data_IF_961818905187
#
_entry.id   IF_961818905187
#
_cell.length_a   1.000
_cell.length_b   1.000
_cell.length_c   1.000
_cell.angle_alpha   90.00
_cell.angle_beta   90.00
_cell.angle_gamma   90.00
#
_symmetry.space_group_name_H-M   'P 1'
#
loop_
_entity.id
_entity.type
_entity.pdbx_description
1 polymer ?
#
# COMPACT_ATOMS: atom_id res chain seq x y z
N UNK A 1 30.79 29.06 -3.82
CA UNK A 1 31.00 27.67 -3.64
C UNK A 1 30.70 27.84 -1.82
N UNK A 2 29.16 27.24 -2.00
CA UNK A 2 28.61 27.18 -0.59
C UNK A 2 28.73 25.30 -0.29
N UNK A 3 29.55 24.96 0.21
CA UNK A 3 29.36 23.17 0.53
C UNK A 3 27.77 22.80 1.58
N UNK A 4 26.81 21.82 0.79
CA UNK A 4 26.37 21.19 1.41
C UNK A 4 26.64 20.69 2.26
N UNK A 5 26.37 20.51 3.85
CA UNK A 5 26.65 19.74 5.04
C UNK A 5 26.28 17.99 4.75
N UNK A 6 26.99 17.60 4.75
CA UNK A 6 27.05 15.94 4.83
C UNK A 6 25.54 15.66 5.54
N UNK A 7 24.65 15.13 5.05
CA UNK A 7 23.55 14.20 5.68
C UNK A 7 24.05 13.16 6.75
N UNK A 8 23.61 13.51 8.22
CA UNK A 8 23.78 12.25 8.85
C UNK A 8 23.25 11.19 8.18
N UNK A 9 24.08 9.97 8.51
CA UNK A 9 23.37 8.88 8.05
C UNK A 9 22.58 8.38 9.41
N UNK A 10 21.20 9.32 8.70
CA UNK A 10 19.33 8.33 8.92
C UNK A 10 19.80 6.74 8.47
N UNK A 11 19.11 5.93 9.60
CA UNK A 11 19.20 4.55 9.18
C UNK A 11 18.09 4.34 7.84
N UNK A 12 18.39 3.89 6.57
CA UNK A 12 18.08 3.66 5.28
C UNK A 12 16.87 3.00 6.08
N UNK A 13 15.44 3.79 5.63
CA UNK A 13 14.35 3.40 5.53
C UNK A 13 14.22 1.86 5.04
N UNK A 14 13.31 1.19 5.72
CA UNK A 14 13.32 -0.54 5.44
C UNK A 14 12.26 -0.36 3.74
N UNK A 15 13.16 -1.39 3.03
CA UNK A 15 12.92 -1.57 1.61
C UNK A 15 11.62 -2.19 1.53
N UNK A 16 11.00 -2.58 2.57
CA UNK A 16 9.29 -2.98 2.39
C UNK A 16 8.07 -2.02 2.05
N UNK A 17 8.80 -0.96 2.68
CA UNK A 17 8.20 0.71 2.74
C UNK A 17 7.08 1.26 1.47
N UNK A 18 8.09 0.53 0.30
CA UNK A 18 7.48 0.54 -1.00
C UNK A 18 6.36 -0.09 -1.50
N UNK A 19 6.37 -1.04 -0.35
CA UNK A 19 4.71 -1.79 -1.06
C UNK A 19 3.82 -1.20 -0.19
N UNK A 20 2.59 -1.72 -0.53
CA UNK A 20 1.00 -1.11 -0.06
C UNK A 20 0.63 -1.63 1.18
N UNK A 21 -0.03 -1.08 2.16
CA UNK A 21 -0.37 -1.43 3.48
C UNK A 21 -1.77 -2.44 2.75
N UNK A 22 -1.56 -4.01 3.38
CA UNK A 22 -2.69 -4.45 2.82
C UNK A 22 -3.89 -4.52 4.01
N UNK A 23 -3.59 -4.32 5.16
CA UNK A 23 -4.65 -4.06 6.01
C UNK A 23 -5.58 -2.93 6.35
N UNK A 24 -4.90 -1.71 5.71
CA UNK A 24 -5.14 -0.41 6.04
C UNK A 24 -7.24 -0.20 5.93
N UNK A 25 -7.70 0.33 6.61
CA UNK A 25 -9.23 0.19 6.32
C UNK A 25 -9.72 0.92 4.87
N UNK A 26 -9.02 1.84 4.26
CA UNK A 26 -9.14 2.21 2.26
C UNK A 26 -9.41 1.16 1.94
N UNK A 27 -8.68 0.10 2.30
CA UNK A 27 -8.57 -1.44 1.31
C UNK A 27 -9.30 -2.14 1.46
N UNK A 28 -10.37 -1.89 2.82
CA UNK A 28 -11.46 -2.66 3.33
C UNK A 28 -10.93 -3.47 4.25
N UNK A 29 -9.65 -3.36 4.78
CA UNK A 29 -9.14 -4.09 6.20
C UNK A 29 -10.00 -3.66 7.32
N UNK A 30 -10.35 -4.54 8.21
CA UNK A 30 -11.08 -4.52 9.40
C UNK A 30 -10.34 -5.99 10.35
N UNK A 31 -11.15 -5.34 11.83
CA UNK A 31 -10.84 -5.74 12.64
C UNK A 31 -12.19 -6.51 13.17
N UNK A 32 -11.81 -7.83 13.59
CA UNK A 32 -12.66 -8.62 13.69
C UNK A 32 -13.02 -9.46 14.81
N UNK A 33 -12.35 -9.24 15.92
CA UNK A 33 -12.43 -9.19 17.52
C UNK A 33 -11.10 -8.30 18.34
N UNK A 34 -11.16 -7.89 19.20
CA UNK A 34 -10.32 -7.43 20.36
C UNK A 34 -10.52 -8.00 21.53
N UNK A 35 -9.24 -8.33 22.52
CA UNK A 35 -9.87 -8.76 24.11
C UNK A 35 -10.35 -7.49 24.84
N UNK A 36 -9.90 -6.31 24.79
CA UNK A 36 -10.34 -5.25 25.61
C UNK A 36 -9.84 -4.00 24.49
N UNK A 37 -10.71 -2.81 24.51
CA UNK A 37 -11.06 -1.84 24.13
C UNK A 37 -11.50 -0.72 25.12
N UNK A 38 -11.14 -0.90 26.28
CA UNK A 38 -12.27 0.06 27.19
C UNK A 38 -11.65 1.49 26.70
N UNK A 39 -10.25 1.87 26.63
CA UNK A 39 -9.75 3.10 26.73
C UNK A 39 -9.81 4.16 25.10
N UNK A 40 -9.59 2.78 24.00
CA UNK A 40 -9.47 3.35 22.77
C UNK A 40 -9.98 2.00 21.82
N UNK A 41 -11.00 1.79 21.25
CA UNK A 41 -11.04 0.82 20.09
C UNK A 41 -9.96 0.03 19.38
N UNK A 42 -9.83 -1.12 18.97
CA UNK A 42 -9.09 -1.34 18.04
C UNK A 42 -9.00 -1.08 16.44
N UNK A 43 -10.25 -0.98 16.27
CA UNK A 43 -10.39 -0.53 14.64
C UNK A 43 -9.55 0.73 14.27
N UNK A 44 -9.04 1.81 15.22
CA UNK A 44 -8.59 3.03 15.15
C UNK A 44 -6.86 2.28 14.56
N UNK A 45 -5.94 1.37 14.91
CA UNK A 45 -5.15 0.33 14.04
C UNK A 45 -5.41 0.91 12.99
N UNK A 46 -6.38 0.17 12.02
CA UNK A 46 -6.49 0.80 10.50
C UNK A 46 -6.47 1.45 9.83
N UNK A 47 -6.88 2.86 10.12
CA UNK A 47 -7.34 4.13 10.56
C UNK A 47 -5.82 4.32 8.86
N UNK A 48 -6.56 5.29 8.08
CA UNK A 48 -5.66 5.85 6.99
C UNK A 48 -4.41 6.97 7.49
N UNK A 49 -5.39 7.84 8.02
CA UNK A 49 -4.84 9.00 8.52
C UNK A 49 -3.39 8.82 9.41
N UNK A 50 -2.76 9.52 9.54
CA UNK A 50 -1.77 9.78 10.95
C UNK A 50 -1.77 9.82 12.10
N UNK A 51 -2.05 9.18 13.20
CA UNK A 51 -2.47 9.56 14.46
C UNK A 51 -2.12 10.54 15.20
N UNK A 52 -3.53 11.28 15.65
CA UNK A 52 -3.26 12.63 16.03
C UNK A 52 -3.20 12.38 17.52
N UNK A 53 -2.98 13.64 18.20
CA UNK A 53 -3.08 13.95 19.77
C UNK A 53 -3.45 15.30 20.15
N UNK A 54 -4.78 14.87 20.58
CA UNK A 54 -5.41 16.36 21.21
C UNK A 54 -5.47 16.23 23.12
N UNK A 55 -4.40 16.83 23.33
CA UNK A 55 -4.10 17.27 24.66
C UNK A 55 -5.61 17.67 25.42
N UNK A 56 -6.57 17.91 24.77
CA UNK A 56 -7.84 18.27 25.43
C UNK A 56 -8.91 17.64 25.28
N UNK A 57 -9.14 16.24 24.43
CA UNK A 57 -10.12 15.59 24.52
C UNK A 57 -9.69 14.14 25.31
N UNK A 58 -11.00 13.69 26.02
CA UNK A 58 -11.06 12.74 27.08
C UNK A 58 -12.71 12.14 26.90
N UNK A 59 -12.78 11.04 27.05
CA UNK A 59 -13.59 10.16 26.59
C UNK A 59 -14.13 10.07 27.98
N UNK A 60 -15.61 9.07 28.03
CA UNK A 60 -16.31 8.94 29.66
C UNK A 60 -14.88 7.77 30.48
N UNK A 61 -14.04 7.32 29.88
CA UNK A 61 -13.33 6.25 30.34
C UNK A 61 -11.80 7.05 30.54
N UNK A 62 -11.14 8.38 30.05
CA UNK A 62 -10.08 8.53 30.58
C UNK A 62 -9.57 9.23 29.20
N UNK A 63 -8.58 9.36 29.15
CA UNK A 63 -7.86 10.45 27.91
C UNK A 63 -8.09 10.32 26.47
N UNK A 64 -8.60 10.51 26.11
CA UNK A 64 -8.51 10.05 24.56
C UNK A 64 -7.38 9.95 23.83
N UNK A 65 -7.20 8.86 23.07
CA UNK A 65 -5.80 8.00 21.99
C UNK A 65 -6.48 7.69 20.96
N UNK A 66 -5.41 8.62 19.97
CA UNK A 66 -6.05 7.87 18.53
C UNK A 66 -5.57 6.36 17.86
N UNK A 67 -5.73 5.47 18.82
CA UNK A 67 -5.37 4.43 18.38
C UNK A 67 -6.07 2.86 18.94
N UNK A 68 -5.44 2.03 19.73
CA UNK A 68 -5.93 1.11 20.10
C UNK A 68 -5.25 0.91 21.63
N UNK A 69 -6.08 0.61 22.66
CA UNK A 69 -5.56 0.82 23.63
C UNK A 69 -6.51 0.03 25.09
N UNK A 70 -5.62 -0.76 25.88
CA UNK A 70 -6.48 -1.51 26.77
C UNK A 70 -6.10 -1.36 28.14
N UNK A 71 -6.88 -1.46 28.86
CA UNK A 71 -7.02 -1.63 30.38
C UNK A 71 -5.31 -2.33 31.01
N UNK A 72 -4.80 -1.63 32.09
CA UNK A 72 -3.63 -2.50 32.96
C UNK A 72 -4.25 -4.56 33.12
N UNK A 73 -3.40 -4.71 32.48
CA UNK A 73 -4.26 -6.27 32.95
C UNK A 73 -3.63 -6.78 35.04
N UNK A 74 -4.72 -7.53 35.43
CA UNK A 74 -4.68 -7.49 36.73
C UNK A 74 -4.53 -9.17 37.32
N UNK A 75 -4.42 -10.18 36.09
CA UNK A 75 -4.24 -11.19 35.85
C UNK A 75 -3.16 -12.07 34.87
N UNK A 76 -2.93 -13.10 34.97
CA UNK A 76 -2.22 -13.54 34.16
C UNK A 76 -3.01 -13.52 32.49
N UNK A 77 -1.84 -13.47 31.29
CA UNK A 77 -2.47 -12.97 29.99
C UNK A 77 -2.44 -11.98 29.61
N UNK A 78 -2.45 -11.43 27.99
CA UNK A 78 -2.15 -10.62 27.32
C UNK A 78 -3.36 -9.94 26.26
N UNK A 79 -3.20 -8.95 26.03
CA UNK A 79 -4.40 -8.71 25.38
C UNK A 79 -3.90 -8.83 23.74
N UNK A 80 -5.11 -9.06 23.04
CA UNK A 80 -4.61 -9.12 21.12
C UNK A 80 -5.98 -8.95 20.20
N UNK A 81 -5.96 -8.82 19.45
CA UNK A 81 -6.87 -8.85 18.77
C UNK A 81 -6.70 -9.47 17.41
N UNK A 82 -7.76 -9.86 16.57
CA UNK A 82 -7.83 -10.42 15.03
C UNK A 82 -8.12 -9.32 13.86
N UNK A 83 -7.34 -9.16 12.81
CA UNK A 83 -7.27 -8.39 11.81
C UNK A 83 -8.01 -9.37 10.71
N UNK A 84 -8.49 -8.98 9.99
CA UNK A 84 -8.80 -9.42 8.37
C UNK A 84 -8.05 -8.24 7.33
N UNK A 85 -7.02 -8.77 6.60
CA UNK A 85 -6.36 -7.87 5.75
C UNK A 85 -7.82 -7.83 4.57
N UNK A 86 -7.54 -6.35 4.20
CA UNK A 86 -8.39 -6.16 3.01
C UNK A 86 -8.13 -6.28 1.75
N UNK A 87 -6.75 -6.73 1.66
CA UNK A 87 -6.27 -7.25 0.40
C UNK A 87 -5.12 -8.53 0.61
N UNK A 88 -5.93 -9.97 0.59
CA UNK A 88 -5.04 -10.66 0.88
C UNK A 88 -4.00 -10.69 -0.11
N UNK A 89 -2.75 -11.42 0.63
CA UNK A 89 -1.44 -11.24 -0.17
C UNK A 89 -0.13 -11.69 0.98
N UNK A 90 1.03 -11.45 0.05
CA UNK A 90 2.33 -11.87 0.70
C UNK A 90 2.80 -10.55 1.54
N UNK A 91 2.96 -11.03 2.69
CA UNK A 91 3.92 -9.94 3.90
C UNK A 91 4.91 -9.96 3.39
N UNK A 92 5.65 -8.47 3.72
CA UNK A 92 7.20 -8.41 3.74
C UNK A 92 7.40 -7.23 4.80
N UNK A 93 6.40 -6.99 5.42
CA UNK A 93 7.16 -6.12 6.68
C UNK A 93 5.75 -5.62 7.57
N UNK A 94 6.16 -5.10 8.73
CA UNK A 94 5.07 -4.71 9.57
C UNK A 94 5.63 -2.72 9.98
N UNK A 95 4.75 -1.83 10.24
CA UNK A 95 5.00 -1.05 11.05
C UNK A 95 3.97 -1.18 12.26
N UNK A 96 4.71 -1.18 13.49
CA UNK A 96 3.47 -1.22 14.75
C UNK A 96 4.41 0.41 15.54
N UNK A 97 3.27 1.20 14.70
CA UNK A 97 3.18 2.92 15.26
C UNK A 97 2.85 2.75 17.08
N UNK A 98 3.56 3.59 17.91
CA UNK A 98 3.19 3.88 18.96
C UNK A 98 3.04 5.20 19.50
N UNK A 99 2.65 6.26 18.25
CA UNK A 99 2.62 7.71 18.24
C UNK A 99 2.12 7.99 19.54
N UNK A 100 2.61 8.86 20.14
CA UNK A 100 1.89 9.30 21.37
C UNK A 100 1.45 8.93 22.52
N UNK A 101 1.73 7.54 22.19
CA UNK A 101 1.48 6.08 23.61
C UNK A 101 3.01 6.63 24.17
N UNK A 102 3.58 7.71 24.87
CA UNK A 102 5.16 7.64 25.49
C UNK A 102 4.65 6.78 26.63
N UNK A 103 3.75 6.72 27.61
CA UNK A 103 3.78 6.23 28.84
C UNK A 103 3.23 5.13 29.43
N UNK A 104 2.52 4.41 28.05
CA UNK A 104 1.64 3.62 28.26
C UNK A 104 1.72 2.58 26.80
N UNK A 105 2.31 3.24 26.01
CA UNK A 105 2.30 1.66 24.37
C UNK A 105 2.74 0.43 25.41
N UNK A 106 2.07 -0.64 24.45
CA UNK A 106 2.80 -1.92 24.80
C UNK A 106 4.11 -2.34 24.35
N UNK A 107 4.71 -2.96 25.51
CA UNK A 107 6.04 -2.91 25.56
C UNK A 107 6.89 -4.19 24.88
N UNK A 108 5.65 -4.94 24.57
CA UNK A 108 6.40 -5.97 23.38
C UNK A 108 5.00 -6.45 22.60
N UNK A 109 5.16 -6.84 21.17
CA UNK A 109 4.37 -7.57 20.53
C UNK A 109 4.86 -8.97 19.75
N UNK A 110 4.09 -9.67 19.31
CA UNK A 110 3.92 -10.42 18.34
C UNK A 110 3.09 -10.82 17.56
N UNK A 111 3.40 -11.21 16.43
CA UNK A 111 2.10 -11.52 14.88
C UNK A 111 2.14 -12.93 14.60
N UNK A 112 0.79 -13.31 14.75
CA UNK A 112 0.60 -14.54 13.88
C UNK A 112 -0.71 -14.23 12.87
N UNK A 113 -0.17 -15.31 11.67
CA UNK A 113 -0.95 -15.75 10.88
C UNK A 113 -1.68 -16.62 9.94
N UNK A 114 -2.74 -16.79 9.02
CA UNK A 114 -3.02 -17.12 8.61
C UNK A 114 -3.95 -17.05 6.97
N UNK A 115 -3.87 -18.18 6.28
CA UNK A 115 -4.92 -17.77 5.34
C UNK A 115 -6.05 -18.55 5.59
N UNK A 116 -7.47 -18.03 5.66
CA UNK A 116 -8.69 -18.74 5.74
C UNK A 116 -9.17 -18.85 4.55
N UNK A 117 -9.85 -20.17 3.88
CA UNK A 117 -10.51 -19.94 2.73
C UNK A 117 -11.98 -19.70 2.42
N UNK A 118 -12.44 -19.34 3.99
CA UNK A 118 -13.31 -18.68 4.31
C UNK A 118 -13.71 -17.29 5.26
N UNK A 119 -13.92 -16.48 5.21
CA UNK A 119 -14.18 -15.56 6.07
C UNK A 119 -14.70 -15.87 7.19
N UNK A 120 -14.29 -15.85 8.87
CA UNK A 120 -15.33 -16.05 9.77
C UNK A 120 -16.43 -14.81 9.65
N UNK A 121 -17.55 -15.55 10.27
CA UNK A 121 -18.74 -14.40 10.09
C UNK A 121 -18.72 -13.69 11.68
N UNK A 122 -17.61 -13.35 11.86
CA UNK A 122 -17.08 -12.43 13.20
C UNK A 122 -17.30 -10.87 12.94
N UNK A 123 -18.06 -10.40 13.44
CA UNK A 123 -18.12 -8.37 12.78
C UNK A 123 -18.49 -7.93 14.32
N UNK A 124 -17.40 -7.10 14.87
CA UNK A 124 -17.69 -5.92 15.57
C UNK A 124 -18.82 -4.78 15.25
N UNK A 125 -19.43 -4.56 15.87
CA UNK A 125 -20.58 -3.05 15.03
C UNK A 125 -20.05 -2.47 16.38
N UNK A 126 -20.61 -0.94 15.86
CA UNK A 126 -20.80 0.22 17.04
C UNK A 126 -19.66 0.93 17.44
N UNK A 127 -19.40 1.42 18.62
CA UNK A 127 -18.45 2.33 19.35
C UNK A 127 -18.19 1.13 20.14
N UNK A 128 -16.72 0.54 20.50
CA UNK A 128 -16.47 -0.30 21.24
C UNK A 128 -15.51 0.39 22.56
N UNK A 129 -15.51 1.79 22.74
CA UNK A 129 -14.77 2.44 23.60
C UNK A 129 -15.57 1.98 24.81
N UNK A 130 -15.31 1.89 25.89
CA UNK A 130 -15.13 1.26 27.12
C UNK A 130 -15.93 0.02 27.54
N UNK A 131 -15.64 -0.42 26.41
CA UNK A 131 -16.39 -2.25 26.11
C UNK A 131 -14.90 -3.26 26.50
N UNK A 132 -14.91 -4.44 26.71
CA UNK A 132 -14.24 -5.66 26.35
C UNK A 132 -14.65 -6.97 25.88
N UNK A 133 -14.14 -7.75 25.27
CA UNK A 133 -14.85 -9.10 24.68
C UNK A 133 -15.77 -9.70 25.77
N UNK A 134 -17.21 -9.73 25.04
CA UNK A 134 -18.05 -11.21 25.73
C UNK A 134 -17.69 -12.37 25.88
N UNK A 135 -18.18 -12.91 26.80
CA UNK A 135 -17.81 -14.78 26.82
C UNK A 135 -18.54 -15.23 25.56
N UNK A 136 -19.12 -15.01 24.51
CA UNK A 136 -19.84 -15.60 23.36
C UNK A 136 -18.74 -14.88 22.11
N UNK A 137 -18.58 -13.69 22.25
CA UNK A 137 -17.16 -13.22 21.26
C UNK A 137 -15.95 -14.17 20.95
N UNK A 138 -15.95 -14.30 22.84
CA UNK A 138 -14.60 -14.98 23.04
C UNK A 138 -14.36 -16.55 22.48
N UNK A 139 -15.71 -16.78 22.86
CA UNK A 139 -16.13 -18.48 22.36
C UNK A 139 -15.86 -18.42 21.06
N UNK A 140 -17.15 -17.32 19.84
CA UNK A 140 -16.69 -17.24 19.09
C UNK A 140 -15.36 -17.47 17.88
N UNK A 141 -14.58 -16.62 18.35
CA UNK A 141 -13.06 -16.21 18.03
C UNK A 141 -12.22 -17.24 18.30
N UNK A 142 -12.30 -18.06 19.57
CA UNK A 142 -11.56 -19.54 19.78
C UNK A 142 -11.75 -20.27 18.65
N UNK A 143 -12.82 -20.57 18.14
CA UNK A 143 -13.03 -22.04 16.97
C UNK A 143 -12.14 -21.24 15.87
N UNK A 144 -11.15 -20.55 15.67
CA UNK A 144 -10.41 -20.40 14.88
C UNK A 144 -8.87 -20.62 14.98
N UNK A 145 -8.73 -20.99 16.64
CA UNK A 145 -7.09 -22.03 16.83
C UNK A 145 -6.55 -20.18 16.41
N UNK A 146 -6.67 -19.36 16.46
CA UNK A 146 -5.04 -18.46 16.35
C UNK A 146 -4.14 -17.96 17.13
N UNK A 147 -4.24 -19.09 18.10
CA UNK A 147 -3.05 -18.97 18.77
C UNK A 147 -2.50 -20.21 18.30
N UNK A 148 -2.71 -20.82 17.58
CA UNK A 148 -1.61 -21.83 16.90
C UNK A 148 -1.83 -21.27 15.33
N UNK A 149 -1.54 -20.45 14.84
CA UNK A 149 -1.16 -19.75 13.74
C UNK A 149 -0.01 -19.52 13.59
N UNK A 150 0.88 -19.75 12.00
CA UNK A 150 2.25 -19.63 12.08
C UNK A 150 2.60 -17.84 12.62
N UNK A 151 3.79 -18.12 13.20
CA UNK A 151 4.50 -16.78 13.55
C UNK A 151 5.37 -15.81 12.74
N UNK A 152 5.01 -14.70 12.32
CA UNK A 152 5.13 -13.81 11.37
C UNK A 152 6.47 -12.93 11.97
N UNK A 153 6.23 -12.22 13.26
CA UNK A 153 6.67 -11.51 14.07
C UNK A 153 6.76 -12.35 15.47
N UNK A 154 7.86 -13.00 15.69
CA UNK A 154 8.18 -13.12 17.30
C UNK A 154 8.53 -12.27 18.34
N UNK A 155 8.32 -12.81 20.09
CA UNK A 155 7.76 -11.32 20.73
C UNK A 155 9.19 -10.42 20.47
N UNK A 156 8.65 -9.25 20.11
CA UNK A 156 9.13 -7.91 19.96
C UNK A 156 9.24 -6.98 20.58
N UNK A 157 10.43 -6.25 21.38
CA UNK A 157 10.20 -5.13 21.97
C UNK A 157 9.52 -3.79 21.29
N UNK A 158 8.87 -2.72 21.75
CA UNK A 158 8.28 -1.72 20.84
C UNK A 158 8.76 -0.70 21.72
N UNK A 159 9.68 0.62 21.13
CA UNK A 159 9.79 1.27 21.88
C UNK A 159 8.50 2.85 22.06
N UNK A 160 8.79 3.50 23.06
CA UNK A 160 7.36 4.66 23.70
C UNK A 160 7.43 5.26 21.91
N UNK A 161 6.58 6.27 22.15
CA UNK A 161 5.83 6.83 20.91
C UNK A 161 6.05 8.31 21.06
N UNK A 162 7.14 8.47 20.78
CA UNK A 162 7.80 9.85 20.93
C UNK A 162 8.11 9.89 19.31
N UNK A 163 8.41 11.55 18.80
CA UNK A 163 8.67 11.69 17.36
C UNK A 163 9.63 10.93 16.83
N UNK A 164 10.73 10.32 17.93
CA UNK A 164 12.06 10.13 16.79
C UNK A 164 12.40 8.03 17.13
N UNK A 165 11.02 8.25 17.90
CA UNK A 165 11.01 6.43 18.36
C UNK A 165 9.39 5.75 17.95
N UNK A 166 8.83 6.68 17.73
CA UNK A 166 7.49 5.56 17.38
C UNK A 166 6.86 4.08 16.16
N UNK A 167 7.81 4.50 15.41
CA UNK A 167 7.39 3.76 14.59
C UNK A 167 8.53 2.09 14.78
N UNK A 168 7.94 1.84 14.63
CA UNK A 168 8.77 -0.04 15.16
C UNK A 168 8.35 -0.75 13.50
N UNK A 169 9.45 -0.88 13.07
CA UNK A 169 9.42 -1.81 12.00
C UNK A 169 10.30 -2.97 12.22
N UNK A 170 9.30 -3.74 11.37
CA UNK A 170 9.82 -5.61 11.40
C UNK A 170 9.97 -6.24 9.96
N UNK A 171 10.83 -6.56 9.85
CA UNK A 171 10.96 -7.46 8.48
C UNK A 171 10.04 -8.94 8.27
N UNK A 172 9.73 -9.26 7.58
CA UNK A 172 8.76 -10.70 7.60
C UNK A 172 9.59 -11.70 6.16
N UNK A 173 10.00 -12.79 6.65
CA UNK A 173 10.07 -13.95 5.66
C UNK A 173 9.01 -14.26 5.66
N UNK A 174 8.06 -14.48 5.33
CA UNK A 174 7.00 -15.45 5.44
C UNK A 174 6.22 -15.79 3.39
N UNK A 175 6.86 -16.83 2.87
CA UNK A 175 6.29 -16.62 1.80
C UNK A 175 5.36 -16.78 0.89
N UNK A 176 3.98 -17.24 1.72
CA UNK A 176 2.69 -17.73 1.69
C UNK A 176 1.74 -16.61 1.90
N UNK A 177 0.65 -16.57 1.12
CA UNK A 177 -0.38 -15.80 1.03
C UNK A 177 -1.27 -15.98 2.24
N UNK A 178 -1.32 -14.75 3.05
CA UNK A 178 -2.57 -14.23 4.26
C UNK A 178 -3.79 -13.87 4.18
N UNK A 179 -4.15 -13.91 4.68
CA UNK A 179 -5.76 -13.42 4.84
C UNK A 179 -5.70 -12.51 6.29
N UNK A 180 -5.71 -13.40 7.21
CA UNK A 180 -5.90 -12.66 8.89
C UNK A 180 -4.45 -12.68 9.58
N UNK A 181 -4.48 -11.69 10.50
CA UNK A 181 -3.62 -12.01 11.32
C UNK A 181 -3.96 -12.01 12.99
N UNK A 182 -3.37 -12.27 13.58
CA UNK A 182 -3.26 -12.14 15.05
C UNK A 182 -2.23 -11.12 15.81
N UNK A 183 -2.59 -10.00 15.98
CA UNK A 183 -1.74 -8.89 16.88
C UNK A 183 -2.10 -9.35 18.72
N UNK A 184 -0.83 -9.95 19.13
CA UNK A 184 -0.27 -9.83 20.35
C UNK A 184 -0.24 -8.73 21.09
N UNK A 185 0.10 -8.26 22.27
CA UNK A 185 0.54 -6.89 22.92
C UNK A 185 0.44 -7.76 24.68
N UNK A 186 1.79 -7.48 24.91
CA UNK A 186 2.38 -8.18 26.52
C UNK A 186 2.37 -7.05 27.44
N UNK A 187 2.14 -7.23 28.67
CA UNK A 187 0.90 -7.38 29.02
C UNK A 187 -0.64 -6.74 28.35
N UNK A 188 -0.28 -5.51 28.14
CA UNK A 188 -1.32 -4.76 27.60
C UNK A 188 -1.12 -3.36 27.15
N UNK A 189 -1.47 -2.17 26.86
CA UNK A 189 -0.99 -1.04 26.17
C UNK A 189 -1.68 -0.51 25.38
N UNK A 190 -0.95 0.81 24.69
CA UNK A 190 -1.41 1.24 23.31
C UNK A 190 -1.12 1.04 22.25
N UNK A 191 -1.43 0.65 21.12
CA UNK A 191 -0.94 1.10 19.79
C UNK A 191 -1.95 2.12 18.92
N UNK A 192 -0.90 3.12 18.40
CA UNK A 192 -1.73 3.91 17.23
C UNK A 192 -2.21 3.18 16.09
N UNK A 193 -0.84 2.65 15.27
CA UNK A 193 -1.41 1.97 13.90
C UNK A 193 -0.38 0.83 14.17
N UNK A 194 -1.16 0.02 13.25
CA UNK A 194 -0.79 -1.44 12.45
C UNK A 194 -0.66 -1.35 10.92
N UNK A 195 0.56 -1.43 10.34
CA UNK A 195 0.53 -1.23 8.64
C UNK A 195 1.43 -2.44 8.15
N UNK A 196 0.88 -3.32 7.51
CA UNK A 196 0.76 -4.70 6.85
C UNK A 196 1.42 -4.19 5.40
N UNK A 197 2.56 -4.07 4.99
CA UNK A 197 3.39 -3.33 4.06
C UNK A 197 3.27 -5.44 3.17
N UNK A 198 2.78 -4.91 1.94
CA UNK A 198 2.94 -6.53 1.22
C UNK A 198 2.73 -6.46 -0.51
N UNK A 199 2.31 -7.29 -0.99
CA UNK A 199 2.21 -7.12 -2.27
C UNK A 199 0.40 -8.34 -2.13
N UNK A 200 -0.53 -7.85 -3.13
CA UNK A 200 -2.09 -8.49 -3.18
C UNK A 200 -1.45 -10.08 -3.68
N UNK A 201 -1.96 -10.70 -3.89
CA UNK A 201 -2.37 -12.20 -4.40
C UNK A 201 -3.79 -12.66 -4.56
N UNK A 202 -3.74 -12.99 -5.78
CA UNK A 202 -5.09 -13.08 -6.87
C UNK A 202 -4.92 -14.67 -6.87
N UNK A 203 -6.21 -15.53 -6.91
CA UNK A 203 -5.93 -16.54 -7.21
C UNK A 203 -6.42 -16.43 -9.05
N UNK A 204 -4.82 -16.47 -9.64
CA UNK A 204 -5.58 -16.59 -11.01
C UNK A 204 -5.82 -17.94 -11.74
N UNK A 205 -6.16 -19.14 -11.53
CA UNK A 205 -6.93 -20.21 -12.00
C UNK A 205 -7.96 -20.00 -12.01
N UNK A 206 -9.02 -19.65 -11.22
CA UNK A 206 -10.13 -18.91 -11.67
C UNK A 206 -10.63 -18.12 -12.42
N UNK A 207 -9.72 -17.19 -13.02
CA UNK A 207 -9.42 -16.64 -13.84
C UNK A 207 -9.93 -16.45 -15.39
N UNK A 208 -11.06 -16.44 -15.94
CA UNK A 208 -11.49 -16.73 -17.50
C UNK A 208 -10.48 -15.75 -18.19
N UNK A 209 -9.89 -16.44 -19.12
CA UNK A 209 -9.08 -15.87 -19.90
C UNK A 209 -9.28 -14.95 -20.63
N UNK A 210 -10.55 -14.88 -20.75
CA UNK A 210 -11.51 -14.23 -21.92
C UNK A 210 -12.20 -12.46 -20.96
N UNK A 211 -11.54 -12.56 -19.88
CA UNK A 211 -12.28 -11.51 -18.69
C UNK A 211 -11.06 -10.67 -18.84
N UNK A 212 -11.31 -9.23 -18.87
CA UNK A 212 -10.82 -8.13 -18.66
C UNK A 212 -10.61 -7.78 -17.28
N UNK A 213 -9.09 -7.66 -16.95
CA UNK A 213 -8.70 -7.37 -15.55
C UNK A 213 -8.09 -6.33 -15.46
N UNK A 214 -7.77 -5.60 -14.31
CA UNK A 214 -7.50 -4.62 -14.24
C UNK A 214 -5.84 -4.73 -13.72
N UNK A 215 -4.85 -5.56 -14.74
CA UNK A 215 -3.66 -6.07 -14.14
C UNK A 215 -2.66 -5.14 -13.51
N UNK A 216 -2.84 -3.99 -13.15
CA UNK A 216 -2.15 -2.77 -12.38
C UNK A 216 -2.23 -2.74 -10.90
N UNK A 217 -3.83 -3.35 -10.82
CA UNK A 217 -4.50 -3.36 -9.67
C UNK A 217 -3.74 -3.59 -8.56
N UNK A 218 -3.59 -3.02 -7.34
CA UNK A 218 -3.05 -3.58 -5.69
C UNK A 218 -3.30 -4.83 -5.71
N UNK A 219 -4.82 -5.34 -5.49
CA UNK A 219 -5.60 -6.24 -5.56
C UNK A 219 -5.15 -7.48 -6.10
N UNK A 220 -4.68 -7.19 -7.52
CA UNK A 220 -4.54 -7.77 -8.48
C UNK A 220 -2.84 -8.60 -7.88
N UNK A 221 -2.15 -7.95 -7.48
CA UNK A 221 -0.97 -8.25 -7.40
C UNK A 221 0.31 -6.90 -8.12
N UNK A 222 -0.39 -5.65 -8.46
CA UNK A 222 -0.01 -4.55 -9.20
C UNK A 222 1.06 -4.00 -7.97
N UNK A 223 2.60 -3.31 -8.14
CA UNK A 223 3.34 -3.41 -7.53
C UNK A 223 3.93 -1.84 -8.19
N UNK A 224 3.95 -1.01 -7.52
CA UNK A 224 5.52 0.43 -7.99
C UNK A 224 6.59 -0.43 -7.39
N UNK A 225 7.25 -0.30 -8.92
CA UNK A 225 8.53 -1.06 -8.39
C UNK A 225 9.67 0.66 -8.25
N UNK A 226 9.46 1.96 -8.58
CA UNK A 226 10.56 2.64 -8.72
C UNK A 226 9.99 3.97 -9.18
N UNK A 227 9.91 5.36 -8.58
CA UNK A 227 9.48 6.66 -9.39
C UNK A 227 10.88 7.38 -9.34
N UNK A 228 10.50 8.78 -9.80
CA UNK A 228 11.17 10.24 -10.35
C UNK A 228 11.15 10.75 -9.01
N UNK A 229 9.80 11.38 -9.04
CA UNK A 229 9.38 11.57 -7.67
C UNK A 229 8.30 10.97 -6.95
N UNK A 230 8.06 12.02 -5.49
CA UNK A 230 6.76 11.78 -4.62
C UNK A 230 7.17 12.64 -3.59
N UNK A 231 6.38 14.15 -4.69
CA UNK A 231 6.74 15.01 -3.18
C UNK A 231 5.43 15.27 -2.77
N UNK A 232 4.61 14.86 -2.63
CA UNK A 232 3.14 14.95 -1.94
C UNK A 232 2.42 13.69 -1.90
N UNK A 233 2.07 12.78 -2.75
CA UNK A 233 1.65 11.48 -3.19
C UNK A 233 2.63 10.17 -3.60
N UNK A 234 2.64 9.51 -3.07
CA UNK A 234 3.41 8.21 -3.92
C UNK A 234 2.58 7.61 -4.75
N UNK A 235 3.42 7.42 -5.70
CA UNK A 235 2.82 6.75 -7.01
C UNK A 235 2.28 5.10 -6.82
N UNK A 236 2.58 4.67 -5.83
CA UNK A 236 1.99 3.41 -5.59
C UNK A 236 0.35 3.39 -4.97
N UNK A 237 -0.21 4.74 -4.73
CA UNK A 237 -1.52 4.98 -4.63
C UNK A 237 -1.85 4.62 -6.00
N UNK A 238 -1.78 5.29 -6.79
CA UNK A 238 -2.18 5.24 -8.60
C UNK A 238 -3.02 3.94 -8.33
N UNK A 239 -2.32 2.58 -8.17
CA UNK A 239 -3.09 1.08 -8.49
C UNK A 239 -3.99 1.13 -7.07
N UNK A 240 -4.07 2.45 -6.47
CA UNK A 240 -5.41 1.47 -5.07
C UNK A 240 -6.61 1.45 -5.52
N UNK A 241 -7.31 0.99 -4.49
CA UNK A 241 -8.81 0.76 -5.20
C UNK A 241 -9.89 1.49 -5.23
N UNK A 242 -10.49 1.32 -6.34
CA UNK A 242 -11.96 2.60 -6.09
C UNK A 242 -11.33 4.03 -6.83
N UNK A 243 -11.97 4.88 -6.67
CA UNK A 243 -11.74 6.29 -7.05
C UNK A 243 -11.15 6.89 -5.62
N UNK A 244 -10.03 7.45 -6.03
CA UNK A 244 -9.21 8.66 -5.24
C UNK A 244 -10.47 9.67 -4.12
N UNK A 245 -10.12 9.67 -2.97
CA UNK A 245 -11.21 10.74 -2.07
C UNK A 245 -10.95 11.89 -2.10
N UNK A 246 -9.53 12.54 -2.10
CA UNK A 246 -8.54 13.87 -2.27
C UNK A 246 -7.40 13.55 -2.81
N UNK A 247 -6.59 14.62 -3.10
CA UNK A 247 -5.28 14.89 -3.37
C UNK A 247 -4.25 13.85 -3.11
N UNK A 248 -4.64 13.81 -2.15
CA UNK A 248 -3.40 13.20 -0.93
C UNK A 248 -3.80 11.09 -1.19
N UNK A 249 -4.76 10.76 -2.01
CA UNK A 249 -5.04 9.74 -2.20
C UNK A 249 -4.30 9.43 -3.68
N UNK A 250 -3.68 10.23 -4.18
CA UNK A 250 -3.17 9.82 -5.46
C UNK A 250 -1.69 10.30 -5.70
N UNK A 251 -0.98 10.21 -6.48
CA UNK A 251 0.33 10.45 -6.93
C UNK A 251 0.69 11.98 -7.10
N UNK A 252 1.23 12.69 -6.90
CA UNK A 252 1.77 14.24 -7.12
C UNK A 252 3.24 14.75 -6.87
N UNK A 253 3.86 15.22 -7.93
CA UNK A 253 5.10 15.35 -7.94
C UNK A 253 5.50 16.80 -7.81
N UNK A 254 6.57 17.10 -7.29
CA UNK A 254 7.13 18.73 -7.02
C UNK A 254 6.89 19.19 -8.68
N UNK A 255 6.76 20.40 -8.53
CA UNK A 255 6.65 21.49 -9.49
C UNK A 255 8.06 21.58 -10.44
N UNK A 256 8.34 21.18 -11.67
CA UNK A 256 9.50 22.05 -12.59
C UNK A 256 9.80 23.09 -12.61
N UNK A 257 11.16 23.44 -12.21
CA UNK A 257 11.43 24.97 -11.98
C UNK A 257 11.54 25.69 -13.44
N UNK A 258 12.22 24.79 -14.02
CA UNK A 258 12.70 24.79 -15.32
C UNK A 258 11.70 24.78 -16.68
N UNK A 259 10.68 26.04 -16.27
CA UNK A 259 10.15 26.61 -17.56
C UNK A 259 10.47 27.84 -18.40
N UNK A 260 10.45 27.13 -20.26
CA UNK A 260 10.33 28.55 -21.09
C UNK A 260 9.66 29.39 -20.54
N UNK A 261 10.15 31.05 -21.07
CA UNK A 261 9.04 31.97 -20.53
C UNK A 261 8.20 32.18 -22.23
N UNK A 262 8.06 31.20 -23.29
CA UNK A 262 7.03 31.10 -24.33
C UNK A 262 6.44 29.81 -23.96
N UNK A 263 5.60 29.50 -23.60
CA UNK A 263 5.02 28.19 -23.92
C UNK A 263 4.29 27.92 -25.10
N UNK A 264 4.75 26.81 -25.97
CA UNK A 264 5.00 26.23 -27.47
C UNK A 264 3.93 24.49 -26.92
N UNK A 265 2.54 24.84 -27.78
CA UNK A 265 1.69 23.31 -27.49
C UNK A 265 2.53 22.73 -29.31
N UNK A 266 2.23 21.69 -29.80
CA UNK A 266 2.11 20.76 -30.76
C UNK A 266 0.91 20.85 -31.38
N UNK A 267 0.45 20.41 -32.43
CA UNK A 267 -0.87 20.31 -33.21
C UNK A 267 -1.88 19.17 -32.90
N UNK A 268 -1.55 18.78 -31.67
CA UNK A 268 -2.68 18.06 -30.61
C UNK A 268 -2.58 18.61 -28.98
N UNK A 269 -1.94 19.75 -28.87
CA UNK A 269 -2.28 20.95 -27.63
C UNK A 269 -1.72 20.35 -26.85
N UNK A 270 -0.44 19.93 -27.13
CA UNK A 270 0.35 19.58 -26.27
C UNK A 270 1.74 19.88 -25.41
N UNK A 271 1.60 20.50 -24.53
CA UNK A 271 2.66 21.43 -23.93
C UNK A 271 4.11 20.84 -24.62
N UNK A 272 5.13 21.98 -25.03
CA UNK A 272 6.44 21.16 -25.73
C UNK A 272 7.08 22.37 -24.18
N UNK A 273 7.67 21.20 -23.25
CA UNK A 273 8.42 21.97 -22.15
C UNK A 273 9.38 21.00 -21.71
N UNK A 274 10.17 21.40 -21.65
CA UNK A 274 11.21 20.14 -20.82
C UNK A 274 10.57 19.69 -19.40
N UNK A 275 11.25 18.41 -19.62
CA UNK A 275 11.06 17.99 -18.14
C UNK A 275 10.06 16.51 -17.99
N UNK A 276 10.19 15.83 -17.39
CA UNK A 276 8.89 14.73 -17.15
C UNK A 276 9.05 13.93 -15.62
N UNK A 277 8.18 13.59 -15.34
CA UNK A 277 7.79 12.94 -14.02
C UNK A 277 7.89 10.86 -14.52
N UNK A 278 7.93 10.17 -13.77
CA UNK A 278 7.75 9.02 -14.13
C UNK A 278 7.78 8.19 -13.31
N UNK A 279 6.72 6.77 -13.33
CA UNK A 279 6.51 5.28 -12.22
C UNK A 279 6.87 4.16 -13.11
N UNK A 280 7.36 3.34 -12.67
CA UNK A 280 7.57 1.94 -12.66
C UNK A 280 6.41 1.20 -11.91
N UNK A 281 6.16 0.06 -12.89
CA UNK A 281 4.41 -0.90 -12.20
C UNK A 281 4.93 -2.26 -12.55
N UNK A 282 4.87 -3.15 -11.81
CA UNK A 282 4.65 -4.75 -12.48
C UNK A 282 3.65 -4.82 -12.31
N UNK A 283 2.73 -5.83 -13.10
CA UNK A 283 1.62 -6.26 -13.49
C UNK A 283 1.25 -6.96 -12.40
N UNK A 284 -0.09 -7.39 -11.84
CA UNK A 284 -0.29 -8.33 -10.97
C UNK A 284 -0.04 -9.97 -11.95
N UNK A 285 0.01 -9.62 -13.24
CA UNK A 285 -0.31 -10.93 -13.94
C UNK A 285 0.43 -10.29 -15.12
N UNK A 286 1.41 -11.28 -16.21
CA UNK A 286 1.53 -10.81 -17.65
C UNK A 286 0.44 -11.32 -18.00
N UNK A 287 -0.10 -9.67 -19.12
CA UNK A 287 -1.38 -10.07 -19.61
C UNK A 287 -1.20 -8.98 -21.39
N UNK A 288 -2.11 -9.29 -22.20
CA UNK A 288 -2.17 -8.11 -23.10
C UNK A 288 -3.71 -7.06 -22.61
N UNK A 289 -3.14 -5.73 -22.34
CA UNK A 289 -3.52 -4.22 -22.21
C UNK A 289 -4.95 -4.28 -23.44
N UNK A 290 -5.91 -4.14 -23.01
CA UNK A 290 -7.46 -3.82 -24.08
C UNK A 290 -7.66 -2.46 -23.99
N UNK A 291 -7.45 -1.94 -22.77
CA UNK A 291 -7.94 -0.25 -22.14
C UNK A 291 -7.31 -0.14 -20.93
N UNK A 292 -6.81 1.33 -21.18
CA UNK A 292 -6.20 2.61 -20.49
C UNK A 292 -7.35 3.23 -19.66
N UNK A 293 -7.05 3.67 -18.44
CA UNK A 293 -8.14 4.45 -17.70
C UNK A 293 -6.86 5.75 -17.15
N UNK A 294 -6.40 6.63 -17.19
CA UNK A 294 -5.87 7.62 -16.56
C UNK A 294 -6.53 8.67 -15.94
N UNK A 295 -7.07 8.57 -14.60
CA UNK A 295 -8.09 9.44 -13.99
C UNK A 295 -6.70 10.95 -13.07
N UNK A 296 -7.04 12.50 -13.47
CA UNK A 296 -7.14 12.95 -12.73
C UNK A 296 -7.74 13.65 -11.69
N UNK A 297 -8.84 12.79 -11.02
CA UNK A 297 -9.38 13.23 -10.30
C UNK A 297 -9.01 14.36 -8.98
N UNK A 298 -9.97 15.18 -8.79
CA UNK A 298 -9.27 16.06 -7.33
C UNK A 298 -8.21 17.02 -7.78
N UNK A 299 -7.23 16.73 -8.80
CA UNK A 299 -6.28 17.47 -9.54
C UNK A 299 -6.48 18.56 -10.51
N UNK A 300 -6.88 20.17 -10.10
CA UNK A 300 -7.78 20.84 -10.56
C UNK A 300 -7.02 21.68 -11.36
N UNK A 301 -5.68 22.42 -10.96
CA UNK A 301 -4.64 23.23 -11.01
C UNK A 301 -3.21 23.03 -11.17
N UNK A 302 -3.21 21.59 -10.80
CA UNK A 302 -1.68 20.74 -10.54
C UNK A 302 -1.74 19.21 -11.37
N UNK A 303 -2.71 19.53 -12.63
CA UNK A 303 -2.20 18.10 -13.17
C UNK A 303 -1.42 18.04 -14.13
N UNK A 304 -1.02 17.32 -14.87
CA UNK A 304 0.08 17.16 -15.75
C UNK A 304 -0.55 17.33 -17.70
N UNK A 305 0.38 17.81 -17.71
CA UNK A 305 -0.35 18.46 -19.35
C UNK A 305 -0.38 17.50 -20.28
N UNK A 306 0.03 16.38 -19.79
CA UNK A 306 0.18 14.76 -20.80
C UNK A 306 0.72 13.91 -20.23
N UNK A 307 0.32 12.76 -20.33
CA UNK A 307 1.02 11.23 -19.99
C UNK A 307 1.17 10.77 -21.45
N UNK A 308 2.24 9.80 -21.15
CA UNK A 308 2.43 8.14 -22.15
C UNK A 308 2.81 7.06 -21.30
N UNK A 309 2.24 5.89 -21.88
CA UNK A 309 2.64 5.06 -21.11
C UNK A 309 3.41 3.51 -21.89
N UNK A 310 5.17 3.46 -21.45
CA UNK A 310 5.70 2.40 -22.06
C UNK A 310 5.98 1.13 -21.30
N UNK A 311 5.75 0.29 -21.84
CA UNK A 311 5.92 -1.10 -21.42
C UNK A 311 6.98 -2.10 -22.37
N UNK A 312 7.43 -3.22 -21.22
CA UNK A 312 8.25 -4.30 -21.54
C UNK A 312 7.66 -5.48 -21.11
N UNK A 313 8.47 -6.64 -20.87
CA UNK A 313 8.36 -7.86 -20.66
C UNK A 313 9.69 -8.18 -20.26
N UNK A 314 9.70 -8.49 -19.00
CA UNK A 314 10.94 -8.78 -17.71
C UNK A 314 10.55 -10.50 -17.07
N UNK A 315 11.69 -11.27 -17.31
CA UNK A 315 11.40 -12.19 -16.56
C UNK A 315 12.21 -11.96 -14.98
N UNK A 316 11.67 -13.13 -13.99
CA UNK A 316 11.89 -12.17 -12.57
C UNK A 316 13.44 -12.08 -12.11
N UNK A 317 14.68 -12.76 -12.98
CA UNK A 317 15.88 -12.33 -12.75
C UNK A 317 16.36 -11.07 -13.43
N UNK A 318 16.02 -10.69 -14.96
CA UNK A 318 15.66 -9.40 -15.73
C UNK A 318 15.37 -8.37 -14.52
N UNK A 319 14.32 -8.63 -13.90
CA UNK A 319 13.65 -7.53 -12.67
C UNK A 319 15.02 -7.35 -12.06
N UNK A 320 15.02 -7.88 -11.15
CA UNK A 320 16.28 -8.24 -10.16
C UNK A 320 17.49 -7.25 -10.94
N UNK A 321 17.82 -7.47 -12.09
CA UNK A 321 18.85 -6.67 -12.63
C UNK A 321 19.04 -5.38 -12.58
N UNK A 322 17.53 -4.62 -12.64
CA UNK A 322 16.96 -3.61 -13.46
C UNK A 322 17.85 -2.27 -12.75
N UNK A 323 18.21 -1.72 -13.15
CA UNK A 323 18.57 -0.08 -12.70
C UNK A 323 17.34 0.63 -13.09
N UNK A 324 15.95 1.03 -12.42
CA UNK A 324 14.92 1.43 -12.73
C UNK A 324 15.19 3.07 -13.03
N UNK A 325 16.47 3.60 -12.65
CA UNK A 325 16.53 5.39 -12.45
C UNK A 325 17.58 5.10 -13.54
N UNK A 326 18.16 4.46 -14.81
CA UNK A 326 18.64 4.79 -16.49
C UNK A 326 17.62 4.54 -17.37
N UNK A 327 17.54 5.42 -17.67
CA UNK A 327 16.32 5.01 -19.66
C UNK A 327 17.12 4.20 -20.15
N UNK A 328 18.36 3.33 -20.01
CA UNK A 328 18.43 2.51 -20.32
C UNK A 328 18.49 0.73 -20.14
N UNK A 329 17.26 0.79 -18.37
CA UNK A 329 16.45 -0.62 -17.77
C UNK A 329 15.78 -1.01 -18.77
N UNK A 330 16.06 -1.89 -19.92
CA UNK A 330 15.26 -2.98 -20.64
C UNK A 330 14.74 -1.77 -21.58
N UNK A 331 14.28 -2.89 -22.95
CA UNK A 331 13.75 -2.41 -24.00
C UNK A 331 12.30 -2.01 -23.40
N UNK A 332 11.90 -0.82 -23.61
CA UNK A 332 10.51 0.12 -23.48
C UNK A 332 10.48 0.39 -24.78
N UNK A 333 9.08 -0.51 -25.06
CA UNK A 333 8.06 -0.24 -26.33
C UNK A 333 6.86 0.91 -26.05
N UNK A 334 6.89 1.39 -26.72
CA UNK A 334 5.90 2.50 -26.66
C UNK A 334 3.94 2.15 -26.69
N UNK A 335 3.20 1.78 -25.78
CA UNK A 335 2.02 1.11 -25.24
C UNK A 335 1.19 2.29 -25.64
N UNK A 336 1.09 3.75 -24.97
CA UNK A 336 0.66 4.47 -25.38
C UNK A 336 1.21 5.85 -25.90
N UNK A 337 0.55 6.37 -27.02
CA UNK A 337 1.86 7.81 -27.54
C UNK A 337 0.94 8.85 -26.06
N UNK A 338 2.23 10.06 -26.00
CA UNK A 338 1.52 11.14 -25.48
C UNK A 338 0.44 11.22 -25.54
N UNK A 339 -0.69 11.79 -24.34
CA UNK A 339 -2.03 12.14 -24.91
C UNK A 339 -2.11 13.59 -23.70
N UNK A 340 -2.44 14.32 -24.11
CA UNK A 340 -3.26 15.24 -23.55
C UNK A 340 -4.02 15.04 -22.56
N UNK A 341 -3.78 15.42 -21.32
CA UNK A 341 -4.75 15.65 -20.18
C UNK A 341 -5.56 16.75 -19.85
N UNK A 342 -6.43 16.32 -19.32
CA UNK A 342 -7.89 18.03 -18.87
C UNK A 342 -7.36 17.38 -17.64
N UNK A 343 -7.96 18.60 -16.58
CA UNK A 343 -7.99 19.17 -15.16
C UNK A 343 -9.06 18.04 -14.51
N UNK A 344 -9.06 17.08 -13.66
CA UNK A 344 -10.23 16.76 -12.59
C UNK A 344 -10.96 15.83 -13.39
N UNK A 345 -10.43 15.05 -14.44
CA UNK A 345 -11.39 14.43 -15.92
C UNK A 345 -10.47 12.72 -15.53
N UNK A 346 -11.49 11.35 -15.96
CA UNK A 346 -11.60 10.32 -16.34
C UNK A 346 -10.71 10.21 -17.81
N UNK A 347 -9.58 9.60 -18.17
CA UNK A 347 -9.44 10.10 -19.75
C UNK A 347 -9.36 8.40 -20.03
N UNK A 348 -9.87 7.67 -20.91
CA UNK A 348 -10.29 6.76 -21.19
C UNK A 348 -9.34 6.24 -22.79
N UNK A 349 -8.61 5.47 -22.79
CA UNK A 349 -8.01 4.66 -24.27
C UNK A 349 -8.18 3.22 -24.40
N UNK A 350 -8.41 3.24 -25.93
CA UNK A 350 -8.53 1.87 -26.30
C UNK A 350 -8.44 1.62 -27.97
N UNK A 351 -8.45 0.31 -28.56
CA UNK A 351 -8.55 0.05 -29.62
C UNK A 351 -7.20 0.59 -30.20
N UNK A 352 -7.48 1.45 -31.73
CA UNK A 352 -6.49 2.18 -32.43
C UNK A 352 -5.26 2.97 -31.81
N UNK A 353 -5.56 3.57 -30.26
CA UNK A 353 -4.99 4.27 -29.52
C UNK A 353 -3.50 3.74 -28.67
N UNK A 354 -4.45 1.88 -28.57
CA UNK A 354 -2.75 1.16 -28.24
C UNK A 354 -1.83 0.71 -29.31
N UNK A 355 -0.37 0.69 -28.99
CA UNK A 355 0.47 0.95 -29.82
C UNK A 355 0.82 -1.06 -29.64
N UNK A 356 0.53 -1.88 -28.63
CA UNK A 356 1.45 -3.20 -28.42
C UNK A 356 -0.24 -4.26 -28.40
N UNK A 357 -0.08 -5.32 -28.32
CA UNK A 357 -0.72 -6.13 -28.68
C UNK A 357 -0.26 -7.37 -28.42
N UNK A 358 1.12 -7.30 -27.61
CA UNK A 358 1.72 -8.49 -27.23
C UNK A 358 1.29 -8.68 -25.43
N UNK A 359 1.61 -9.58 -24.73
CA UNK A 359 2.01 -9.76 -23.53
C UNK A 359 2.68 -8.88 -22.69
N UNK A 360 2.68 -7.98 -22.02
CA UNK A 360 3.54 -7.44 -20.73
C UNK A 360 3.48 -7.67 -19.49
N UNK A 361 5.02 -7.67 -18.91
CA UNK A 361 4.68 -7.81 -16.91
C UNK A 361 4.93 -6.18 -16.77
N UNK A 362 5.64 -5.27 -17.28
CA UNK A 362 5.71 -3.87 -16.42
C UNK A 362 4.84 -2.92 -17.23
N UNK A 363 4.94 -1.95 -16.66
CA UNK A 363 4.60 -0.24 -17.81
C UNK A 363 5.49 0.75 -16.40
N UNK A 364 5.82 1.80 -17.83
CA UNK A 364 5.99 2.84 -17.20
C UNK A 364 5.31 4.15 -17.48
N UNK A 365 4.72 4.63 -16.61
CA UNK A 365 3.62 5.72 -16.69
C UNK A 365 5.12 7.03 -16.70
N UNK A 366 4.33 7.87 -17.47
CA UNK A 366 5.44 9.15 -17.74
C UNK A 366 4.04 10.29 -18.13
N UNK A 367 4.60 11.08 -16.71
CA UNK A 367 3.59 12.70 -17.02
C UNK A 367 4.59 13.68 -17.48
N UNK A 368 4.24 14.59 -17.86
CA UNK A 368 4.56 15.89 -18.20
C UNK A 368 3.91 17.48 -17.83
N UNK A 369 4.74 18.54 -17.82
CA UNK A 369 5.75 18.06 -16.74
C UNK A 369 6.16 17.98 -15.83
N UNK A 370 5.20 17.97 -15.10
CA UNK A 370 4.51 17.68 -13.44
C UNK A 370 3.59 17.67 -13.36
N UNK A 371 2.90 17.08 -11.90
CA UNK A 371 1.47 17.08 -11.36
C UNK A 371 1.30 16.17 -10.97
N UNK A 372 -0.42 15.92 -10.54
CA UNK A 372 -0.73 14.59 -9.85
C UNK A 372 -1.76 13.42 -10.99
N UNK A 373 -1.89 12.74 -10.66
CA UNK A 373 -2.47 11.70 -10.80
C UNK A 373 -2.91 10.68 -9.75
N UNK A 374 -4.47 10.97 -9.98
CA UNK A 374 -5.57 10.17 -8.91
C UNK A 374 -5.55 8.57 -9.14
N UNK A 375 -5.76 8.05 -10.63
CA UNK A 375 -5.36 6.57 -10.48
C UNK A 375 -5.10 6.11 -12.05
N UNK A 376 -4.46 4.41 -11.95
CA UNK A 376 -4.00 4.19 -13.46
C UNK A 376 -4.94 3.23 -13.41
N UNK A 377 -5.31 2.68 -14.72
CA UNK A 377 -6.13 1.51 -14.82
C UNK A 377 -5.76 0.89 -16.17
N UNK A 378 -5.07 -0.45 -16.05
CA UNK A 378 -5.16 -1.26 -17.16
C UNK A 378 -5.78 -2.50 -17.25
N UNK A 379 -6.75 -2.37 -17.92
CA UNK A 379 -7.68 -3.74 -18.16
C UNK A 379 -7.11 -4.44 -19.57
N UNK A 380 -7.05 -5.33 -19.21
CA UNK A 380 -6.49 -6.25 -20.10
C UNK A 380 -7.01 -7.99 -19.39
N UNK A 381 -6.19 -9.06 -20.47
CA UNK A 381 -6.55 -10.82 -20.26
C UNK A 381 -4.77 -10.96 -20.19
N UNK A 382 -5.25 -11.90 -18.97
CA UNK A 382 -3.84 -12.58 -18.39
C UNK A 382 -3.41 -13.40 -19.68
N UNK A 383 -2.21 -13.77 -20.18
CA UNK A 383 -2.42 -14.64 -20.46
C UNK A 383 -1.16 -15.80 -19.67
N UNK A 384 -1.63 -16.89 -19.72
CA UNK A 384 -1.27 -18.18 -19.59
C UNK A 384 0.04 -18.64 -20.12
N UNK A 385 1.09 -18.41 -19.18
CA UNK A 385 2.67 -18.14 -19.66
C UNK A 385 2.44 -20.00 -20.21
N UNK A 386 3.60 -20.29 -20.85
CA UNK A 386 3.77 -21.76 -21.09
C UNK A 386 4.65 -21.86 -20.28
N UNK A 387 4.02 -23.22 -19.27
CA UNK A 387 5.07 -23.84 -18.08
C UNK A 387 6.11 -23.33 -18.58
N UNK A 388 6.10 -22.35 -17.31
CA UNK A 388 8.04 -22.47 -16.61
C UNK A 388 7.75 -21.42 -15.53
N UNK A 389 7.42 -22.60 -14.25
CA UNK A 389 7.35 -22.71 -12.51
C UNK A 389 6.34 -21.10 -12.61
N UNK A 390 5.83 -21.66 -10.95
CA UNK A 390 4.72 -20.51 -10.57
C UNK A 390 5.76 -19.66 -9.96
N UNK A 391 5.59 -18.15 -10.17
CA UNK A 391 6.18 -16.97 -9.39
C UNK A 391 6.08 -17.40 -8.00
N UNK A 392 6.76 -17.83 -7.47
CA UNK A 392 8.02 -17.75 -6.13
C UNK A 392 8.60 -16.64 -5.87
N UNK A 393 8.21 -15.55 -5.88
CA UNK A 393 8.76 -14.25 -5.41
C UNK A 393 9.74 -14.61 -3.89
N UNK A 394 10.49 -14.75 -4.77
CA UNK A 394 12.32 -14.50 -3.45
C UNK A 394 12.39 -13.36 -2.71
N UNK A 395 12.22 -13.11 -2.11
CA UNK A 395 12.92 -11.66 -1.51
C UNK A 395 14.44 -11.95 -1.86
N UNK A 396 14.86 -10.53 -3.15
CA UNK A 396 16.44 -10.47 -2.70
C UNK A 396 16.93 -9.89 -1.89
N UNK A 397 17.58 -10.23 -0.70
CA UNK A 397 17.92 -9.40 0.27
C UNK A 397 19.53 -9.23 -0.46
N UNK A 398 19.90 -8.18 -1.18
CA UNK A 398 21.37 -7.64 -0.84
C UNK A 398 21.82 -6.98 0.49
N UNK A 399 22.44 -7.33 1.11
CA UNK A 399 23.59 -6.98 2.26
C UNK A 399 23.51 -5.71 1.41
#
# INVERSE_FOLDING_TARGET
MAQRPAASRASAEPDFLQFNDLACESVSGRVIFATDEWFAPAVNLLKRDPPHFDPLAFTAFGKWMDGWETRRKRKPGHDWCVVQLGIPGQIYGFDVDTSFFTGNHAPYVSIQATCLDEPPTITLTGDRTGMAATVSETEAIAKLGSEAWPTLLGVSQLKPGYSDSCHNYFHVNFPHRVTHLRLNMYPDGGIARLRVYGVGQRDWSSVSAHQDIDLVALTNGGVCLSYSDAHFGHPRNVIGLGSAVNMADGWETARQLDRPKELKVDERGILQVPGSEWAVFRLGHCGVINSIEVDTSHFKGNYPDSCRIEACTLTPEEEDQCLWTSCSAGKWDLLLPSQKLHPHHRHHYRGAELMLRRPITHIRLVIAPDGGISRLRLWGQPTLMSSGSPNQHRPTSKL
#
